data_IF_026135524272
#
_entry.id   IF_026135524272
#
_cell.length_a   1.000
_cell.length_b   1.000
_cell.length_c   1.000
_cell.angle_alpha   90.00
_cell.angle_beta   90.00
_cell.angle_gamma   90.00
#
_symmetry.space_group_name_H-M   'P 1'
#
loop_
_entity.id
_entity.type
_entity.pdbx_description
1 polymer ?
#
# COMPACT_ATOMS: atom_id res chain seq x y z
N UNK A 1 -18.27 27.34 1.30
CA UNK A 1 -17.23 27.25 1.23
C UNK A 1 -16.86 26.87 0.12
N UNK A 2 -15.28 27.46 -0.91
CA UNK A 2 -15.17 26.54 -2.19
C UNK A 2 -14.61 25.46 -1.43
N UNK A 3 -14.83 24.59 -2.75
CA UNK A 3 -14.49 22.96 -2.77
C UNK A 3 -12.66 23.19 -2.92
N UNK A 4 -12.42 22.26 -2.28
CA UNK A 4 -11.44 21.43 -2.60
C UNK A 4 -10.98 20.90 -4.14
N UNK A 5 -9.68 21.30 -4.98
CA UNK A 5 -9.88 21.06 -5.72
C UNK A 5 -8.62 19.91 -6.29
N UNK A 6 -8.80 18.74 -6.98
CA UNK A 6 -8.33 17.45 -6.93
C UNK A 6 -7.89 17.57 -8.63
N UNK A 7 -6.56 17.27 -8.66
CA UNK A 7 -6.09 16.32 -9.89
C UNK A 7 -5.95 14.94 -9.75
N UNK A 8 -6.93 14.32 -10.62
CA UNK A 8 -6.47 12.63 -10.77
C UNK A 8 -5.39 12.14 -11.73
N UNK A 9 -4.15 12.10 -11.06
CA UNK A 9 -2.77 11.60 -11.83
C UNK A 9 -2.82 10.27 -12.39
N UNK A 10 -3.12 9.19 -13.30
CA UNK A 10 -2.93 7.58 -13.52
C UNK A 10 -4.36 7.10 -13.39
N UNK A 11 -5.46 7.14 -14.85
CA UNK A 11 -6.77 6.89 -14.67
C UNK A 11 -6.93 5.63 -14.89
N UNK A 12 -5.77 4.45 -14.54
CA UNK A 12 -6.08 2.86 -14.41
C UNK A 12 -7.40 2.32 -13.53
N UNK A 13 -6.96 1.23 -13.25
CA UNK A 13 -8.02 -0.17 -13.32
C UNK A 13 -8.31 0.63 -11.75
N UNK A 14 -7.05 1.03 -10.59
CA UNK A 14 -7.35 1.55 -9.46
C UNK A 14 -7.90 2.73 -8.94
N UNK A 15 -7.58 3.74 -10.15
CA UNK A 15 -8.36 5.07 -10.09
C UNK A 15 -9.99 4.85 -9.93
N UNK A 16 -10.14 4.26 -11.59
CA UNK A 16 -11.46 3.81 -11.77
C UNK A 16 -12.34 2.97 -10.96
N UNK A 17 -12.06 1.92 -10.09
CA UNK A 17 -12.53 0.70 -9.18
C UNK A 17 -12.59 1.33 -8.22
N UNK A 18 -11.80 2.00 -7.84
CA UNK A 18 -11.32 2.49 -5.77
C UNK A 18 -11.87 3.97 -5.72
N UNK A 19 -10.46 4.82 -5.95
CA UNK A 19 -10.79 6.10 -5.80
C UNK A 19 -11.74 6.93 -6.13
N UNK A 20 -12.37 6.83 -7.30
CA UNK A 20 -13.64 7.71 -8.05
C UNK A 20 -14.54 7.33 -6.53
N UNK A 21 -14.81 6.71 -5.90
CA UNK A 21 -16.32 6.63 -4.99
C UNK A 21 -16.01 7.68 -4.36
N UNK A 22 -14.41 8.30 -3.22
CA UNK A 22 -14.35 8.74 -2.24
C UNK A 22 -15.03 10.55 -3.50
N UNK A 23 -14.15 10.51 -4.24
CA UNK A 23 -14.37 11.85 -5.28
C UNK A 23 -16.00 12.32 -5.82
N UNK A 24 -16.74 11.33 -5.69
CA UNK A 24 -18.26 11.40 -5.74
C UNK A 24 -18.71 11.60 -4.47
N UNK A 25 -18.83 10.79 -3.51
CA UNK A 25 -19.47 11.08 -2.45
C UNK A 25 -19.06 12.23 -1.22
N UNK A 26 -17.81 12.66 -1.55
CA UNK A 26 -17.26 13.78 -0.73
C UNK A 26 -17.86 15.16 -1.14
N UNK A 27 -18.71 15.72 -0.69
CA UNK A 27 -19.29 17.17 -1.34
C UNK A 27 -18.31 18.38 -1.26
N UNK A 28 -17.23 17.96 -0.42
CA UNK A 28 -16.05 19.05 0.29
C UNK A 28 -15.21 18.86 -0.89
N UNK A 29 -15.13 17.85 -1.79
CA UNK A 29 -14.24 17.76 -3.27
C UNK A 29 -14.79 18.53 -4.67
N UNK A 30 -13.86 18.48 -5.30
CA UNK A 30 -14.33 18.92 -6.56
C UNK A 30 -12.95 18.32 -7.87
N UNK A 31 -12.93 17.50 -8.51
CA UNK A 31 -12.05 16.71 -9.40
C UNK A 31 -11.90 17.58 -10.55
N UNK A 32 -11.19 18.86 -10.87
CA UNK A 32 -10.84 19.89 -11.54
C UNK A 32 -10.20 19.21 -12.71
N UNK A 33 -9.15 18.13 -12.37
CA UNK A 33 -8.41 17.78 -13.27
C UNK A 33 -8.21 16.36 -13.84
N UNK A 34 -8.25 15.99 -14.95
CA UNK A 34 -7.60 14.38 -14.93
C UNK A 34 -6.58 13.93 -15.49
N UNK A 35 -5.62 13.38 -15.68
CA UNK A 35 -4.79 12.83 -16.73
C UNK A 35 -4.54 11.58 -16.70
N UNK A 36 -3.50 11.10 -18.06
CA UNK A 36 -3.57 9.67 -17.71
C UNK A 36 -2.65 9.83 -19.28
N UNK A 37 -1.72 9.16 -19.71
CA UNK A 37 -0.71 9.27 -21.09
C UNK A 37 -1.61 8.55 -22.03
N UNK A 38 -2.68 7.91 -21.72
CA UNK A 38 -3.78 7.41 -22.59
C UNK A 38 -4.89 8.23 -22.63
N UNK A 39 -5.19 9.10 -23.34
CA UNK A 39 -5.88 10.27 -23.29
C UNK A 39 -7.13 10.01 -23.14
N UNK A 40 -7.95 8.92 -24.03
CA UNK A 40 -9.21 7.78 -23.86
C UNK A 40 -9.30 7.09 -22.46
N UNK A 41 -8.58 6.94 -21.35
CA UNK A 41 -8.49 6.77 -20.08
C UNK A 41 -9.24 7.77 -19.44
N UNK A 42 -8.46 9.01 -19.50
CA UNK A 42 -8.90 10.38 -18.82
C UNK A 42 -9.95 11.25 -19.57
N UNK A 43 -10.21 10.91 -20.76
CA UNK A 43 -11.63 11.21 -21.18
C UNK A 43 -12.82 10.66 -20.86
N UNK A 44 -12.41 9.12 -20.41
CA UNK A 44 -13.83 8.11 -19.56
C UNK A 44 -13.89 8.84 -18.39
N UNK A 45 -12.94 9.51 -17.95
CA UNK A 45 -13.55 9.83 -16.38
C UNK A 45 -14.45 11.24 -16.69
N UNK A 46 -14.03 11.80 -17.10
CA UNK A 46 -14.14 13.12 -17.74
C UNK A 46 -15.88 12.92 -17.92
N UNK A 47 -16.28 12.50 -18.94
CA UNK A 47 -17.21 11.55 -19.60
C UNK A 47 -18.57 11.11 -18.53
N UNK A 48 -18.04 10.42 -17.72
CA UNK A 48 -18.78 9.52 -17.15
C UNK A 48 -19.12 10.09 -15.51
N UNK A 49 -17.88 10.74 -14.88
CA UNK A 49 -18.01 10.91 -13.19
C UNK A 49 -17.53 12.43 -13.24
N UNK A 50 -16.66 13.32 -14.29
CA UNK A 50 -16.18 14.77 -13.87
C UNK A 50 -16.30 15.21 -15.00
N UNK A 51 -17.65 15.67 -15.33
CA UNK A 51 -17.62 16.72 -16.47
C UNK A 51 -17.23 17.88 -17.09
N UNK A 52 -16.85 18.36 -16.07
CA UNK A 52 -16.17 19.30 -15.93
C UNK A 52 -14.66 19.98 -15.64
N UNK A 53 -14.22 18.49 -15.52
CA UNK A 53 -12.77 18.05 -14.93
C UNK A 53 -11.82 18.57 -16.42
N UNK A 54 -10.63 19.38 -16.50
CA UNK A 54 -9.75 19.81 -17.52
C UNK A 54 -9.13 18.18 -17.71
N UNK A 55 -9.07 17.88 -18.89
CA UNK A 55 -7.97 16.64 -19.26
C UNK A 55 -6.75 16.80 -19.93
N UNK A 56 -5.86 16.07 -19.66
CA UNK A 56 -4.47 16.25 -19.34
C UNK A 56 -4.11 15.25 -19.99
N UNK A 57 -2.77 15.01 -20.89
CA UNK A 57 -2.02 13.88 -21.26
C UNK A 57 -0.71 13.52 -20.58
N UNK A 58 -0.15 14.94 -20.14
CA UNK A 58 0.97 15.66 -19.45
C UNK A 58 0.84 15.99 -17.92
N UNK A 59 1.00 14.74 -16.99
CA UNK A 59 0.88 15.84 -15.85
C UNK A 59 1.66 16.73 -15.24
N UNK A 60 2.71 17.50 -15.89
CA UNK A 60 3.29 18.61 -15.51
C UNK A 60 2.65 19.57 -15.98
N UNK A 61 1.52 19.34 -17.22
CA UNK A 61 0.63 20.79 -17.62
C UNK A 61 -0.48 20.66 -16.55
N UNK A 62 -1.01 19.79 -16.11
CA UNK A 62 -2.12 19.64 -15.15
C UNK A 62 -1.19 20.74 -13.61
N UNK A 63 0.13 20.20 -13.35
CA UNK A 63 0.69 20.61 -12.18
C UNK A 63 0.77 21.88 -12.33
N UNK A 64 0.32 22.83 -13.37
CA UNK A 64 0.31 24.17 -13.75
C UNK A 64 -0.45 25.32 -13.32
N UNK A 65 -1.91 24.01 -12.96
CA UNK A 65 -2.74 24.70 -12.68
C UNK A 65 -2.68 25.09 -11.21
N UNK A 66 -2.76 26.27 -10.89
CA UNK A 66 -2.35 27.15 -9.77
C UNK A 66 -3.93 26.72 -8.71
N UNK A 67 -4.89 26.63 -9.49
CA UNK A 67 -6.18 25.83 -8.82
C UNK A 67 -6.21 24.68 -8.56
N UNK A 68 -5.77 23.82 -8.30
CA UNK A 68 -5.62 22.09 -7.58
C UNK A 68 -4.71 22.36 -6.68
N UNK A 69 -5.65 22.16 -5.53
CA UNK A 69 -4.88 22.31 -3.88
C UNK A 69 -3.70 20.41 -3.31
N UNK A 70 -4.80 19.36 -4.26
CA UNK A 70 -3.83 17.99 -4.06
C UNK A 70 -4.13 17.78 -5.64
N UNK A 71 -3.22 16.10 -5.35
CA UNK A 71 -3.05 15.46 -6.24
C UNK A 71 -3.05 14.05 -5.79
N UNK A 72 -4.05 13.25 -6.90
CA UNK A 72 -3.96 11.48 -6.48
C UNK A 72 -3.01 10.64 -7.04
N UNK A 73 -2.46 10.20 -7.17
CA UNK A 73 -1.37 9.62 -7.67
C UNK A 73 -1.25 7.96 -8.25
N UNK A 74 -1.99 7.45 -9.08
CA UNK A 74 -2.73 5.98 -9.83
C UNK A 74 -1.75 5.91 -10.46
N UNK A 75 -0.67 5.98 -10.58
CA UNK A 75 0.55 5.54 -11.88
C UNK A 75 0.86 4.12 -11.76
N UNK A 76 2.00 3.60 -12.72
CA UNK A 76 2.75 2.67 -12.34
C UNK A 76 3.58 2.83 -11.35
N UNK A 77 4.43 2.16 -10.26
CA UNK A 77 5.23 2.75 -9.26
C UNK A 77 6.05 3.25 -9.41
N UNK A 78 7.55 3.29 -10.36
CA UNK A 78 8.34 4.00 -10.43
C UNK A 78 8.01 5.28 -10.54
N UNK A 79 6.83 5.84 -11.34
CA UNK A 79 6.54 7.19 -11.33
C UNK A 79 6.14 7.73 -9.76
N UNK A 80 6.10 7.36 -9.02
CA UNK A 80 5.34 7.44 -7.96
C UNK A 80 5.91 9.39 -7.09
N UNK A 81 7.31 8.42 -7.01
CA UNK A 81 8.45 9.65 -6.67
C UNK A 81 8.63 10.57 -7.45
N UNK A 82 8.48 10.77 -8.69
CA UNK A 82 8.59 11.44 -9.59
C UNK A 82 7.44 12.23 -9.87
N UNK A 83 6.48 12.40 -10.03
CA UNK A 83 5.25 12.81 -9.81
C UNK A 83 4.67 13.40 -8.54
N UNK A 84 5.03 13.02 -7.55
CA UNK A 84 5.26 13.67 -6.44
C UNK A 84 6.10 14.74 -5.76
N UNK A 85 6.97 14.35 -6.05
CA UNK A 85 8.34 15.14 -6.00
C UNK A 85 7.78 16.59 -7.29
N UNK A 86 7.19 16.82 -8.57
CA UNK A 86 6.85 17.52 -9.53
C UNK A 86 5.59 18.39 -8.79
N UNK A 87 4.84 17.51 -7.90
CA UNK A 87 4.16 18.13 -7.37
C UNK A 87 4.06 18.98 -5.94
N UNK A 88 4.73 18.39 -5.10
CA UNK A 88 4.87 19.34 -4.07
C UNK A 88 5.88 20.74 -4.37
N UNK A 89 6.84 20.69 -5.76
CA UNK A 89 7.43 21.69 -6.17
C UNK A 89 6.81 22.51 -6.56
N UNK A 90 5.05 22.36 -7.10
CA UNK A 90 3.81 22.96 -7.48
C UNK A 90 3.58 23.43 -6.59
N UNK A 91 3.93 23.23 -5.24
CA UNK A 91 3.36 23.22 -4.04
C UNK A 91 1.40 22.66 -3.92
N UNK A 92 1.57 21.42 -4.14
CA UNK A 92 0.30 20.74 -3.90
C UNK A 92 0.50 19.71 -2.73
N UNK A 93 -0.67 19.22 -1.98
CA UNK A 93 -0.47 18.40 -1.40
C UNK A 93 -1.07 16.97 -2.05
N UNK A 94 -0.36 15.49 -1.77
CA UNK A 94 -0.23 14.84 -2.60
C UNK A 94 -0.76 13.08 -1.65
N UNK A 95 -1.85 13.08 -2.57
CA UNK A 95 -2.07 11.50 -2.22
C UNK A 95 -1.60 10.71 -2.91
N UNK A 96 -0.78 9.76 -2.92
CA UNK A 96 -0.62 8.54 -3.67
C UNK A 96 -0.64 6.74 -3.73
N UNK A 97 -0.76 6.13 -4.66
CA UNK A 97 -0.71 4.74 -4.42
C UNK A 97 0.37 4.27 -3.87
N UNK A 98 0.44 3.36 -3.45
CA UNK A 98 1.55 2.25 -2.89
C UNK A 98 2.42 1.27 -4.01
N UNK A 99 3.46 1.18 -3.54
CA UNK A 99 4.20 1.51 -2.27
C UNK A 99 4.89 2.92 -2.54
N UNK A 100 5.27 3.65 -1.65
CA UNK A 100 5.44 4.82 -1.94
C UNK A 100 6.83 4.91 -2.70
N UNK A 101 7.87 4.20 -3.03
CA UNK A 101 8.52 4.55 -4.24
C UNK A 101 9.30 3.03 -4.38
N UNK A 102 10.22 3.15 -5.87
CA UNK A 102 10.46 1.65 -5.94
C UNK A 102 11.94 1.42 -5.25
N UNK A 103 12.99 2.01 -4.96
CA UNK A 103 14.39 2.26 -4.17
C UNK A 103 13.93 3.30 -2.96
N UNK A 104 15.20 3.15 -1.72
CA UNK A 104 15.30 4.07 -1.03
C UNK A 104 15.65 5.46 -1.10
N UNK A 105 16.23 5.62 -2.42
CA UNK A 105 16.76 7.04 -3.12
C UNK A 105 15.21 7.54 -3.51
N UNK A 106 14.50 7.22 -3.73
CA UNK A 106 13.12 7.90 -4.27
C UNK A 106 12.70 8.35 -3.40
N UNK A 107 12.40 7.12 -2.47
CA UNK A 107 11.46 7.33 -1.35
C UNK A 107 12.17 8.60 -0.28
N UNK A 108 13.75 8.94 -0.43
CA UNK A 108 14.37 10.03 0.47
C UNK A 108 13.75 11.27 -0.34
N UNK A 109 13.67 11.06 -1.92
CA UNK A 109 13.48 12.55 -2.38
C UNK A 109 12.04 12.72 -2.50
N UNK A 110 11.03 11.97 -2.43
CA UNK A 110 9.51 12.17 -2.40
C UNK A 110 9.63 12.81 -0.45
N UNK A 111 10.05 12.27 0.83
CA UNK A 111 9.78 12.70 1.97
C UNK A 111 10.40 14.12 2.22
N UNK A 112 11.56 14.57 1.52
CA UNK A 112 13.04 16.13 1.84
C UNK A 112 11.82 16.96 0.69
N UNK A 113 11.49 16.40 -0.20
CA UNK A 113 10.33 17.36 -1.29
C UNK A 113 9.34 17.75 -0.27
N UNK A 114 8.20 16.41 0.31
CA UNK A 114 7.24 17.23 1.12
C UNK A 114 7.45 18.20 2.01
N UNK A 115 8.46 17.86 2.54
CA UNK A 115 9.09 18.39 4.25
C UNK A 115 9.31 20.38 3.71
N UNK A 116 10.14 19.96 2.76
CA UNK A 116 10.63 21.07 1.95
C UNK A 116 9.26 22.21 1.61
N UNK A 117 8.71 21.80 1.20
CA UNK A 117 6.98 22.09 0.61
C UNK A 117 5.86 22.72 1.69
N UNK A 118 6.31 22.29 2.60
CA UNK A 118 5.00 22.15 3.69
C UNK A 118 3.85 21.33 3.54
N UNK A 119 3.89 20.43 2.31
CA UNK A 119 2.73 19.60 2.04
C UNK A 119 2.46 18.79 2.61
N UNK A 120 1.20 18.21 2.59
CA UNK A 120 1.03 16.45 3.09
C UNK A 120 1.26 15.48 2.05
N UNK A 121 2.03 14.70 2.28
CA UNK A 121 2.42 13.18 1.87
C UNK A 121 1.33 12.74 2.75
N UNK A 122 0.54 11.68 1.61
CA UNK A 122 0.28 10.75 2.64
C UNK A 122 0.02 9.32 1.58
N UNK A 123 0.62 7.83 1.88
CA UNK A 123 0.52 7.02 0.98
C UNK A 123 -0.59 5.58 1.42
N UNK A 124 -1.38 5.05 0.50
CA UNK A 124 -1.93 4.60 0.56
C UNK A 124 -1.77 3.21 1.30
N UNK A 125 -2.71 3.50 2.48
CA UNK A 125 -2.68 2.08 3.97
C UNK A 125 -3.84 1.65 3.94
N UNK A 126 -4.82 1.13 3.05
CA UNK A 126 -6.26 1.06 2.85
C UNK A 126 -6.35 0.00 4.37
N UNK A 127 -5.42 -1.02 4.53
CA UNK A 127 -5.67 -2.34 5.44
C UNK A 127 -6.06 -1.72 6.63
N UNK A 128 -5.10 -0.44 7.31
CA UNK A 128 -5.37 -0.13 8.54
C UNK A 128 -6.71 0.79 8.82
N UNK A 129 -7.14 0.90 8.03
CA UNK A 129 -8.66 1.54 7.75
C UNK A 129 -10.05 0.64 7.67
N UNK A 130 -9.85 -0.83 7.22
CA UNK A 130 -10.78 -1.62 7.70
C UNK A 130 -11.42 -1.79 8.97
N UNK A 131 -12.43 -1.91 9.18
CA UNK A 131 -12.89 -1.73 10.50
C UNK A 131 -12.48 -2.87 11.50
N UNK A 132 -11.88 -3.72 10.96
CA UNK A 132 -11.09 -5.17 11.45
C UNK A 132 -9.90 -4.98 12.14
N UNK A 133 -9.44 -3.90 11.56
CA UNK A 133 -7.95 -3.62 11.71
C UNK A 133 -8.63 -1.96 13.00
N UNK A 134 -9.32 -1.24 12.92
CA UNK A 134 -9.74 -0.08 13.86
C UNK A 134 -10.07 -0.67 15.08
N UNK A 135 -10.57 -2.30 15.18
CA UNK A 135 -11.16 -2.80 16.22
C UNK A 135 -9.92 -3.05 17.31
N UNK A 136 -8.75 -3.87 16.32
CA UNK A 136 -7.69 -4.68 16.43
C UNK A 136 -6.44 -3.57 17.29
N UNK A 137 -6.12 -2.15 16.66
CA UNK A 137 -5.41 -1.21 16.98
C UNK A 137 -6.06 -0.79 18.64
N UNK A 138 -7.61 0.12 18.89
CA UNK A 138 -7.94 -0.13 19.72
C UNK A 138 -8.21 -1.07 21.37
N UNK A 139 -7.60 -2.08 20.41
CA UNK A 139 -8.01 -3.25 21.51
C UNK A 139 -6.38 -3.82 21.91
N UNK A 140 -5.26 -3.43 21.11
CA UNK A 140 -4.13 -3.27 21.34
C UNK A 140 -4.03 -1.69 22.23
N UNK A 141 -4.06 -0.54 21.53
CA UNK A 141 -3.82 0.53 22.36
C UNK A 141 -4.70 0.76 24.09
N UNK A 142 -5.66 0.15 23.88
CA UNK A 142 -5.71 -0.53 25.38
C UNK A 142 -5.22 -1.52 26.19
N UNK A 143 -3.82 -1.73 26.02
CA UNK A 143 -2.82 -2.18 26.77
C UNK A 143 -3.19 -3.85 26.67
N UNK A 144 -4.23 -4.71 26.22
CA UNK A 144 -4.69 -5.60 26.08
C UNK A 144 -3.63 -6.92 25.76
N UNK A 145 -3.13 -6.65 24.91
CA UNK A 145 -2.00 -7.62 23.79
C UNK A 145 -1.06 -7.69 24.93
N UNK A 146 -0.99 -6.58 26.13
CA UNK A 146 0.67 -6.40 26.44
C UNK A 146 1.59 -6.57 25.57
N UNK A 147 3.34 -6.43 25.79
CA UNK A 147 4.17 -6.49 24.77
C UNK A 147 4.13 -7.21 24.13
N UNK A 148 3.95 -6.78 22.59
CA UNK A 148 3.81 -7.58 21.42
C UNK A 148 5.72 -8.22 20.76
N UNK A 149 5.83 -9.30 20.99
CA UNK A 149 7.15 -9.50 21.42
C UNK A 149 7.67 -10.40 19.70
N UNK A 150 6.27 -11.28 19.17
CA UNK A 150 6.47 -11.77 17.81
C UNK A 150 5.56 -11.78 17.03
N UNK A 151 5.67 -11.71 15.40
CA UNK A 151 4.35 -11.80 14.84
C UNK A 151 4.54 -12.79 13.39
N UNK A 152 4.02 -12.76 12.26
CA UNK A 152 3.90 -13.22 11.12
C UNK A 152 3.20 -12.69 10.45
N UNK A 153 3.16 -12.24 8.90
CA UNK A 153 2.55 -11.50 8.09
C UNK A 153 2.21 -12.40 7.04
N UNK A 154 1.58 -11.98 5.70
CA UNK A 154 1.41 -12.90 4.46
C UNK A 154 0.69 -12.46 3.70
N UNK A 155 0.59 -12.51 2.26
CA UNK A 155 -0.61 -12.70 1.30
C UNK A 155 -0.07 -13.82 0.07
N UNK A 156 -0.52 -15.11 0.37
CA UNK A 156 -0.45 -16.15 -0.01
C UNK A 156 -1.43 -16.25 -1.47
N UNK A 157 -1.08 -16.10 -2.16
CA UNK A 157 -2.09 -16.14 -3.61
C UNK A 157 -1.41 -17.95 -4.46
N UNK A 158 -2.41 -18.72 -4.62
CA UNK A 158 -2.54 -19.70 -5.46
C UNK A 158 -2.46 -19.26 -7.21
N UNK A 159 -2.53 -18.64 -7.68
CA UNK A 159 -2.49 -18.20 -9.16
C UNK A 159 -2.98 -16.85 -9.18
N UNK A 160 -2.27 -15.99 -9.51
CA UNK A 160 -2.38 -14.88 -9.53
C UNK A 160 -1.77 -13.54 -9.36
N UNK A 161 -0.86 -13.67 -10.66
CA UNK A 161 0.49 -13.10 -11.36
C UNK A 161 -0.31 -11.82 -11.99
N UNK A 162 0.01 -10.57 -11.46
CA UNK A 162 -0.99 -9.55 -12.23
C UNK A 162 -0.55 -9.10 -13.20
N UNK A 163 -1.23 -8.60 -14.45
CA UNK A 163 -0.16 -7.74 -15.81
C UNK A 163 0.57 -8.43 -16.47
N UNK A 164 0.60 -10.29 -16.66
CA UNK A 164 2.01 -10.67 -16.63
C UNK A 164 2.78 -9.98 -18.30
N UNK A 165 4.05 -9.58 -17.99
CA UNK A 165 4.30 -9.18 -19.15
C UNK A 165 4.50 -7.64 -19.26
N UNK A 166 3.43 -6.74 -18.58
CA UNK A 166 2.99 -5.33 -18.53
C UNK A 166 4.10 -5.07 -17.34
N UNK A 167 3.78 -3.46 -16.27
CA UNK A 167 4.48 -3.11 -15.99
C UNK A 167 4.95 -3.82 -14.24
N UNK A 168 3.94 -4.25 -14.22
CA UNK A 168 3.67 -5.33 -12.63
C UNK A 168 5.04 -6.16 -12.81
N UNK A 169 5.34 -6.69 -13.67
CA UNK A 169 6.24 -7.49 -13.95
C UNK A 169 7.30 -6.80 -14.76
N UNK A 170 7.42 -6.32 -14.71
CA UNK A 170 9.15 -5.22 -15.07
C UNK A 170 9.75 -4.50 -13.86
N UNK A 171 10.49 -5.41 -13.25
CA UNK A 171 11.52 -4.85 -11.96
C UNK A 171 11.47 -3.16 -12.21
N UNK A 172 12.22 -2.70 -13.64
CA UNK A 172 12.34 -1.73 -13.57
C UNK A 172 11.26 -0.46 -13.33
N UNK A 173 9.75 -0.95 -13.54
CA UNK A 173 8.70 0.03 -13.24
C UNK A 173 8.22 -0.26 -11.83
N UNK A 174 7.96 -1.91 -11.66
CA UNK A 174 7.32 -2.39 -10.57
C UNK A 174 7.78 -2.29 -8.91
N UNK A 175 9.84 -2.19 -9.03
CA UNK A 175 10.24 -1.85 -8.20
C UNK A 175 10.76 -3.73 -7.81
N UNK A 176 9.97 -4.57 -8.13
CA UNK A 176 9.61 -6.24 -7.64
C UNK A 176 8.77 -6.48 -7.82
N UNK A 177 8.05 -7.79 -7.49
CA UNK A 177 6.89 -8.62 -7.44
C UNK A 177 5.97 -8.33 -6.30
N UNK A 178 5.82 -9.71 -5.68
CA UNK A 178 4.94 -10.30 -4.80
C UNK A 178 5.48 -9.14 -3.21
N UNK A 179 6.57 -9.38 -3.29
CA UNK A 179 6.72 -8.23 -2.10
C UNK A 179 6.66 -7.04 -2.04
N UNK A 180 6.93 -6.69 -3.13
CA UNK A 180 6.33 -4.98 -3.13
C UNK A 180 4.94 -4.72 -3.77
N UNK A 181 4.45 -5.81 -4.48
CA UNK A 181 2.63 -5.76 -4.60
C UNK A 181 1.89 -5.89 -3.43
N UNK A 182 2.15 -6.70 -2.48
CA UNK A 182 1.51 -7.47 -1.48
C UNK A 182 1.69 -7.29 -0.40
N UNK A 183 3.36 -7.44 0.23
CA UNK A 183 4.06 -7.27 0.80
C UNK A 183 3.99 -6.10 1.65
N UNK A 184 3.94 -4.96 1.07
CA UNK A 184 3.70 -3.63 1.38
C UNK A 184 2.12 -3.34 2.53
N UNK A 185 1.01 -3.69 1.66
CA UNK A 185 -0.45 -4.13 2.79
C UNK A 185 0.14 -5.12 3.77
N UNK A 186 0.36 -6.11 4.23
CA UNK A 186 0.57 -6.84 5.40
C UNK A 186 1.58 -6.80 6.18
N UNK A 187 2.84 -6.25 5.75
CA UNK A 187 3.94 -5.54 6.66
C UNK A 187 3.91 -4.16 7.27
N UNK A 188 3.06 -3.45 6.63
CA UNK A 188 2.41 -2.67 6.71
C UNK A 188 1.58 -2.38 8.33
N UNK A 189 0.19 -3.41 7.92
CA UNK A 189 -0.49 -3.70 8.78
C UNK A 189 -0.05 -4.18 10.34
N UNK A 190 0.82 -4.86 10.06
CA UNK A 190 1.53 -5.25 10.78
C UNK A 190 2.77 -4.90 11.93
N UNK A 191 3.63 -3.75 11.41
CA UNK A 191 4.00 -2.89 11.88
C UNK A 191 3.22 -1.59 12.58
N UNK A 192 2.03 -1.74 12.22
CA UNK A 192 1.29 -0.67 12.75
C UNK A 192 0.76 -0.87 13.79
N UNK A 193 -0.13 -2.50 13.54
CA UNK A 193 -0.29 -3.19 14.75
C UNK A 193 0.46 -3.39 16.43
N UNK A 194 1.73 -3.42 15.67
CA UNK A 194 2.97 -3.55 17.02
C UNK A 194 3.37 -2.33 17.15
N UNK A 195 2.73 -1.00 16.55
CA UNK A 195 2.70 0.00 17.39
C UNK A 195 4.29 1.22 16.70
N UNK A 196 4.31 0.60 15.37
CA UNK A 196 5.43 1.68 14.72
C UNK A 196 7.05 1.32 15.38
N UNK A 197 7.15 -0.25 16.12
CA UNK A 197 8.87 -0.44 16.28
C UNK A 197 9.70 -0.04 14.95
N UNK A 198 10.53 0.44 15.19
CA UNK A 198 11.70 0.79 13.90
C UNK A 198 12.56 -0.48 13.82
N UNK A 199 12.84 -0.91 12.69
CA UNK A 199 13.34 -2.11 11.88
C UNK A 199 14.83 -1.49 11.95
N UNK A 200 15.50 -3.06 12.38
CA UNK A 200 16.81 -3.01 12.79
C UNK A 200 17.52 -4.01 11.80
N UNK A 201 17.07 -4.92 11.28
CA UNK A 201 17.84 -5.79 10.17
C UNK A 201 16.80 -7.06 9.30
N UNK A 202 17.08 -7.33 8.34
CA UNK A 202 16.49 -8.26 7.89
C UNK A 202 17.14 -9.42 6.79
N UNK A 203 16.29 -10.27 7.10
CA UNK A 203 16.87 -11.66 6.12
C UNK A 203 15.93 -11.87 5.44
N UNK A 204 16.20 -12.36 3.69
CA UNK A 204 15.02 -12.77 3.08
C UNK A 204 15.88 -13.22 2.01
N UNK A 205 14.51 -14.16 1.26
CA UNK A 205 14.83 -14.96 -0.04
C UNK A 205 13.47 -15.02 -0.66
N UNK A 206 14.11 -14.86 -2.19
CA UNK A 206 13.03 -14.56 -3.37
C UNK A 206 13.20 -15.57 -4.35
N UNK A 207 11.98 -16.34 -5.06
CA UNK A 207 11.99 -17.32 -5.81
C UNK A 207 11.20 -16.79 -7.63
N UNK A 208 11.90 -17.04 -8.54
CA UNK A 208 10.84 -16.87 -9.47
C UNK A 208 10.64 -18.35 -10.28
N UNK A 209 9.77 -18.83 -9.97
CA UNK A 209 8.96 -20.66 -10.54
C UNK A 209 8.08 -20.30 -11.40
N UNK A 210 7.21 -19.45 -11.71
CA UNK A 210 6.14 -19.53 -12.49
C UNK A 210 6.22 -18.16 -13.56
N UNK A 211 7.60 -17.91 -13.59
CA UNK A 211 7.60 -16.69 -14.99
C UNK A 211 7.46 -17.90 -15.93
N UNK A 212 8.05 -18.48 -16.58
CA UNK A 212 7.95 -19.53 -18.03
C UNK A 212 6.59 -20.51 -17.98
N UNK A 213 5.89 -20.34 -16.78
CA UNK A 213 4.28 -21.01 -16.79
C UNK A 213 3.27 -20.18 -17.54
N UNK A 214 2.78 -21.11 -18.82
CA UNK A 214 2.03 -20.12 -19.58
C UNK A 214 0.54 -20.54 -18.91
N UNK A 215 0.24 -21.39 -18.56
CA UNK A 215 -1.37 -22.49 -18.13
C UNK A 215 -2.23 -21.85 -17.48
N UNK A 216 -1.65 -21.54 -15.73
CA UNK A 216 -2.64 -21.51 -15.12
C UNK A 216 -2.09 -20.28 -13.71
N UNK A 217 -0.70 -19.48 -14.13
CA UNK A 217 -0.05 -18.44 -13.29
C UNK A 217 -1.06 -17.24 -12.92
N UNK A 218 -1.87 -16.93 -14.13
CA UNK A 218 -2.52 -15.92 -13.58
C UNK A 218 -3.88 -16.31 -13.86
N UNK A 219 -3.92 -16.95 -13.99
CA UNK A 219 -5.95 -17.57 -13.88
C UNK A 219 -6.86 -16.90 -12.84
N UNK A 220 -6.50 -16.55 -11.66
CA UNK A 220 -6.93 -15.89 -10.95
C UNK A 220 -6.87 -13.89 -11.42
N UNK A 221 -6.28 -14.13 -11.78
CA UNK A 221 -5.88 -12.21 -11.85
C UNK A 221 -6.16 -11.26 -12.96
N UNK A 222 -7.31 -10.85 -13.36
CA UNK A 222 -7.48 -9.75 -14.66
C UNK A 222 -7.30 -8.76 -13.97
N UNK A 223 -5.76 -8.16 -12.94
CA UNK A 223 -5.65 -7.16 -12.95
C UNK A 223 -4.58 -6.59 -13.51
N UNK A 224 -4.25 -5.36 -14.19
CA UNK A 224 -3.39 -4.84 -14.75
C UNK A 224 -2.96 -5.41 -15.81
N UNK A 225 -2.67 -4.38 -17.28
CA UNK A 225 -2.45 -5.06 -18.90
C UNK A 225 -1.45 -5.95 -19.27
N UNK A 226 -1.85 -7.12 -19.46
CA UNK A 226 -0.92 -8.06 -19.98
C UNK A 226 -0.43 -8.00 -21.49
N UNK A 227 0.88 -8.29 -21.45
CA UNK A 227 1.86 -7.99 -22.32
C UNK A 227 2.69 -9.60 -23.02
N UNK A 228 2.13 -10.10 -23.79
CA UNK A 228 2.69 -12.24 -24.24
C UNK A 228 4.23 -11.45 -24.43
N UNK A 229 4.54 -10.34 -25.18
CA UNK A 229 6.00 -10.00 -25.60
C UNK A 229 6.92 -9.40 -24.90
N UNK A 230 6.12 -9.18 -23.38
CA UNK A 230 6.93 -8.08 -22.04
C UNK A 230 8.25 -9.30 -21.47
N UNK A 231 8.31 -8.03 -20.66
CA UNK A 231 9.31 -9.11 -19.31
C UNK A 231 9.01 -9.10 -18.07
N UNK A 232 9.25 -10.71 -17.76
CA UNK A 232 8.99 -10.34 -16.44
C UNK A 232 10.42 -11.24 -15.11
N UNK A 233 10.76 -10.29 -14.70
CA UNK A 233 12.12 -10.06 -14.36
C UNK A 233 12.02 -10.17 -12.81
N UNK A 234 10.95 -10.36 -12.26
CA UNK A 234 10.72 -10.01 -11.18
C UNK A 234 10.62 -11.87 -10.15
N UNK A 235 10.72 -11.74 -8.69
CA UNK A 235 10.14 -12.70 -8.30
C UNK A 235 8.24 -13.15 -7.80
N UNK A 236 8.17 -14.30 -8.14
CA UNK A 236 6.88 -14.36 -7.68
C UNK A 236 6.41 -15.42 -6.21
N UNK A 237 7.29 -15.41 -5.46
CA UNK A 237 7.38 -15.70 -4.19
C UNK A 237 8.80 -14.91 -3.48
N UNK A 238 7.96 -14.56 -2.22
CA UNK A 238 9.41 -13.92 -1.54
C UNK A 238 9.00 -14.33 0.11
N UNK A 239 10.06 -14.46 1.23
CA UNK A 239 9.85 -14.88 2.30
C UNK A 239 10.84 -14.41 2.92
N UNK A 240 10.66 -13.85 4.38
CA UNK A 240 12.07 -13.73 5.36
C UNK A 240 11.34 -13.59 6.62
N UNK A 241 12.58 -12.51 6.93
CA UNK A 241 12.38 -12.12 9.06
C UNK A 241 12.77 -10.92 9.53
N UNK A 242 12.13 -10.28 9.26
CA UNK A 242 12.41 -8.39 9.83
C UNK A 242 12.35 -8.38 11.65
N UNK A 243 13.46 -7.68 12.05
CA UNK A 243 14.08 -8.04 13.52
C UNK A 243 13.65 -5.94 13.96
N UNK A 244 13.30 -6.19 15.00
CA UNK A 244 13.22 -4.20 15.37
C UNK A 244 13.92 -4.02 16.41
N UNK A 245 13.88 -2.65 17.14
CA UNK A 245 14.65 -2.31 18.04
C UNK A 245 13.72 -2.62 19.37
N UNK A 246 13.07 -3.04 19.28
CA UNK A 246 12.12 -3.18 20.83
C UNK A 246 12.57 -5.06 20.69
N UNK A 247 12.87 -5.37 20.13
CA UNK A 247 13.21 -7.20 20.16
C UNK A 247 12.39 -8.29 19.66
N UNK A 248 11.29 -7.66 19.41
CA UNK A 248 10.16 -8.19 18.13
C UNK A 248 11.06 -8.42 16.80
N UNK A 249 9.99 -9.62 16.63
CA UNK A 249 10.78 -10.38 15.41
C UNK A 249 9.40 -10.64 14.56
N UNK A 250 9.13 -10.43 13.13
CA UNK A 250 8.17 -10.47 12.37
C UNK A 250 8.33 -11.28 10.73
N UNK A 251 8.08 -12.13 10.46
CA UNK A 251 8.04 -13.42 9.77
C UNK A 251 7.39 -12.94 8.30
N UNK A 252 7.85 -12.94 7.42
CA UNK A 252 7.15 -12.55 6.33
C UNK A 252 6.84 -13.75 4.71
N UNK A 253 5.67 -14.04 4.26
CA UNK A 253 5.92 -14.55 2.98
C UNK A 253 4.75 -14.34 2.09
N UNK A 254 5.33 -13.74 1.03
CA UNK A 254 4.35 -13.44 0.01
C UNK A 254 4.36 -14.12 -1.46
N UNK A 255 3.08 -14.08 -2.16
CA UNK A 255 3.70 -15.18 -3.03
C UNK A 255 2.07 -14.77 -4.17
N UNK A 256 2.86 -14.41 -5.66
CA UNK A 256 1.41 -14.30 -6.62
C UNK A 256 0.76 -15.79 -6.71
N UNK A 257 2.01 -16.61 -7.34
CA UNK A 257 1.94 -17.65 -7.72
C UNK A 257 2.45 -18.85 -6.89
N UNK A 258 1.83 -19.89 -6.27
CA UNK A 258 2.81 -20.96 -5.23
C UNK A 258 1.51 -21.97 -5.26
N UNK A 259 2.22 -23.21 -4.63
CA UNK A 259 1.09 -24.29 -4.52
C UNK A 259 0.77 -24.73 -3.24
N UNK A 260 -0.27 -23.59 -2.81
CA UNK A 260 -0.87 -23.44 -1.29
C UNK A 260 -2.69 -24.20 -2.04
N UNK A 261 -3.13 -24.67 -0.44
CA UNK A 261 -4.43 -25.49 -0.90
C UNK A 261 -5.66 -23.93 -1.13
N UNK A 262 -5.31 -23.08 -0.24
CA UNK A 262 -6.07 -22.18 -0.73
C UNK A 262 -5.55 -20.53 -0.03
N UNK A 263 -5.70 -19.82 -1.00
CA UNK A 263 -5.24 -18.34 -0.67
C UNK A 263 -5.35 -17.59 0.69
N UNK A 264 -4.46 -16.87 1.18
CA UNK A 264 -4.77 -15.91 2.53
C UNK A 264 -4.16 -14.88 2.78
N UNK A 265 -5.08 -14.11 2.92
CA UNK A 265 -3.84 -12.47 3.59
C UNK A 265 -4.04 -12.64 5.33
N UNK A 266 -2.75 -12.60 6.12
CA UNK A 266 -2.76 -12.51 7.04
C UNK A 266 -1.91 -11.57 7.73
N UNK A 267 -2.17 -11.41 9.30
CA UNK A 267 -1.32 -10.45 10.29
C UNK A 267 -1.54 -11.55 11.48
N UNK A 268 -0.70 -12.44 12.46
CA UNK A 268 -0.65 -12.59 13.68
C UNK A 268 0.51 -12.47 14.38
N UNK A 269 -0.02 -11.96 15.67
CA UNK A 269 0.61 -11.59 16.53
C UNK A 269 0.66 -12.08 18.00
N UNK A 270 1.58 -12.45 18.05
CA UNK A 270 1.68 -12.72 19.87
C UNK A 270 2.45 -11.49 20.96
N UNK A 271 1.65 -11.38 22.22
CA UNK A 271 1.45 -10.58 23.21
C UNK A 271 1.73 -11.40 24.80
N UNK A 272 2.17 -10.63 25.26
CA UNK A 272 2.73 -11.48 26.65
C UNK A 272 0.86 -11.77 27.69
N UNK A 273 -0.33 -10.84 26.90
CA UNK A 273 -1.66 -10.97 27.63
C UNK A 273 -2.27 -11.36 26.65
N UNK A 274 -2.25 -11.36 25.29
CA UNK A 274 -2.93 -12.19 24.15
C UNK A 274 -2.21 -12.43 22.94
N UNK A 275 -2.69 -13.20 22.27
CA UNK A 275 -2.74 -13.07 20.70
C UNK A 275 -3.55 -12.51 19.96
N UNK A 276 -3.13 -12.35 18.76
CA UNK A 276 -4.12 -11.21 18.04
C UNK A 276 -3.54 -12.77 16.32
N UNK A 277 -5.03 -12.92 15.56
CA UNK A 277 -5.41 -12.90 14.09
C UNK A 277 -6.35 -12.38 13.28
N UNK A 278 -5.16 -11.38 12.49
CA UNK A 278 -6.32 -11.23 11.33
C UNK A 278 -6.13 -11.63 10.34
N UNK A 279 -7.41 -12.31 9.35
CA UNK A 279 -7.60 -12.51 8.55
C UNK A 279 -8.53 -12.10 7.00
N UNK A 280 -8.00 -11.98 5.89
CA UNK A 280 -8.88 -11.62 5.25
C UNK A 280 -10.08 -11.11 5.38
N UNK A 281 -9.70 -9.70 6.24
CA UNK A 281 -10.61 -8.41 6.86
C UNK A 281 -11.65 -8.97 8.05
N UNK A 282 -11.14 -9.73 9.29
CA UNK A 282 -12.13 -10.67 9.87
C UNK A 282 -10.80 -10.43 11.23
N UNK A 283 -10.68 -10.41 12.61
CA UNK A 283 -9.84 -9.91 13.62
C UNK A 283 -10.64 -11.50 14.71
N UNK A 284 -9.55 -12.13 15.25
CA UNK A 284 -9.53 -12.45 16.51
C UNK A 284 -8.40 -12.34 17.44
N UNK A 285 -8.74 -12.59 19.13
CA UNK A 285 -8.00 -12.13 19.88
C UNK A 285 -8.40 -13.60 21.06
N UNK A 286 -6.93 -13.88 21.14
CA UNK A 286 -6.65 -15.35 21.96
C UNK A 286 -6.34 -14.95 23.22
N UNK A 287 -6.98 -14.94 24.27
CA UNK A 287 -6.78 -14.34 25.73
C UNK A 287 -7.16 -15.41 26.96
N UNK A 288 -6.72 -15.07 28.23
CA UNK A 288 -6.49 -15.77 29.45
C UNK A 288 -7.83 -15.25 30.73
N UNK A 289 -8.59 -15.97 30.82
CA UNK A 289 -9.13 -14.94 31.77
C UNK A 289 -9.84 -16.30 32.94
N UNK A 290 -9.44 -15.60 34.18
CA UNK A 290 -9.69 -16.73 35.34
C UNK A 290 -9.10 -18.36 35.16
N UNK A 291 -8.02 -18.77 34.35
CA UNK A 291 -7.45 -20.07 34.24
C UNK A 291 -8.29 -20.12 32.73
N UNK A 292 -9.09 -19.52 32.23
CA UNK A 292 -9.81 -20.34 30.89
C UNK A 292 -9.20 -19.79 30.19
N UNK A 293 -9.03 -20.43 28.46
CA UNK A 293 -8.42 -20.22 27.66
C UNK A 293 -9.48 -19.18 26.81
N UNK A 294 -9.60 -18.33 26.30
CA UNK A 294 -10.97 -17.48 25.94
C UNK A 294 -10.34 -16.96 23.83
N UNK A 295 -11.48 -17.66 23.23
CA UNK A 295 -11.45 -16.59 22.17
C UNK A 295 -12.18 -15.47 21.42
N UNK A 296 -11.68 -14.11 21.67
CA UNK A 296 -12.87 -13.47 21.07
C UNK A 296 -12.66 -12.60 19.72
N UNK A 297 -13.48 -12.42 18.93
CA UNK A 297 -13.64 -12.56 17.93
C UNK A 297 -14.23 -10.74 17.74
N UNK A 298 -13.87 -10.31 16.99
CA UNK A 298 -14.48 -8.67 16.22
C UNK A 298 -16.63 -9.02 16.05
N UNK A 299 -17.33 -8.29 16.06
CA UNK A 299 -18.09 -8.13 15.11
C UNK A 299 -17.75 -8.07 13.47
N UNK A 300 -18.70 -8.82 12.92
CA UNK A 300 -18.59 -9.05 11.41
C UNK A 300 -18.24 -7.80 10.60
N UNK A 301 -17.65 -6.71 10.20
CA UNK A 301 -17.48 -5.81 9.79
C UNK A 301 -17.16 -6.25 8.05
N UNK A 302 -17.49 -4.65 7.34
CA UNK A 302 -17.13 -4.49 6.25
C UNK A 302 -16.14 -4.42 5.96
N UNK A 303 -15.17 -5.36 5.13
CA UNK A 303 -13.53 -4.80 4.52
C UNK A 303 -13.68 -3.37 3.97
N UNK A 304 -14.64 -3.83 2.89
CA UNK A 304 -14.97 -2.91 1.33
C UNK A 304 -14.36 -1.04 1.48
N UNK A 305 -14.38 -0.84 2.48
CA UNK A 305 -14.10 0.42 2.22
C UNK A 305 -12.80 1.41 3.43
N UNK A 306 -12.24 0.08 3.07
CA UNK A 306 -10.86 0.81 3.85
C UNK A 306 -9.35 1.51 2.67
N UNK A 307 -9.66 1.37 1.65
CA UNK A 307 -9.49 2.66 0.12
C UNK A 307 -10.07 3.68 0.37
N UNK A 308 -11.72 3.79 0.39
CA UNK A 308 -12.21 4.47 1.13
C UNK A 308 -12.36 6.02 2.09
N UNK A 309 -11.73 5.11 3.25
CA UNK A 309 -11.97 5.46 4.55
C UNK A 309 -10.31 6.46 4.41
N UNK A 310 -9.06 5.39 4.02
CA UNK A 310 -8.15 6.25 4.17
C UNK A 310 -7.92 7.75 3.16
N UNK A 311 -8.50 7.63 1.77
CA UNK A 311 -8.58 8.67 1.13
C UNK A 311 -9.47 9.27 1.21
N UNK A 312 -10.43 9.59 2.26
CA UNK A 312 -10.99 10.09 3.18
C UNK A 312 -10.32 11.11 4.13
N UNK A 313 -9.51 10.14 4.86
CA UNK A 313 -8.88 10.59 5.84
C UNK A 313 -7.70 11.53 5.16
N UNK A 314 -7.15 11.36 4.17
CA UNK A 314 -6.26 12.24 3.94
C UNK A 314 -7.14 13.79 3.54
N UNK A 315 -8.14 13.35 3.33
CA UNK A 315 -8.56 15.46 3.09
C UNK A 315 -9.25 15.34 4.37
N UNK A 316 -9.44 14.62 5.17
CA UNK A 316 -9.82 15.16 6.69
C UNK A 316 -8.45 15.77 7.39
N UNK A 317 -7.34 14.94 7.04
CA UNK A 317 -6.06 15.87 7.38
C UNK A 317 -5.88 17.53 6.52
N UNK A 318 -6.04 17.35 5.51
CA UNK A 318 -5.45 18.57 4.44
C UNK A 318 -6.40 19.83 4.60
N UNK A 319 -7.49 19.62 4.78
CA UNK A 319 -9.04 20.41 4.75
C UNK A 319 -9.38 20.42 6.16
N UNK A 320 -9.40 19.84 7.45
CA UNK A 320 -9.63 20.11 8.68
C UNK A 320 -8.75 19.80 9.58
N UNK A 321 -7.58 19.40 9.73
CA UNK A 321 -6.44 19.05 10.17
C UNK A 321 -6.78 18.40 11.28
N UNK A 322 -7.35 17.44 10.38
CA UNK A 322 -7.20 15.91 11.57
C UNK A 322 -5.81 15.55 11.61
N UNK A 323 -5.27 14.47 12.40
CA UNK A 323 -3.78 14.50 12.89
C UNK A 323 -3.48 12.91 11.63
N UNK A 324 -2.75 12.91 11.46
CA UNK A 324 -2.26 12.02 10.47
C UNK A 324 -2.47 10.67 10.94
N UNK A 325 -2.78 9.58 10.28
CA UNK A 325 -2.36 8.32 11.08
C UNK A 325 -1.17 7.52 10.14
N UNK A 326 -0.78 8.18 9.38
CA UNK A 326 0.48 7.76 8.13
C UNK A 326 1.74 9.32 8.46
N UNK A 327 2.57 8.81 8.63
CA UNK A 327 3.76 9.71 8.69
C UNK A 327 4.56 9.41 7.67
N UNK A 328 5.61 10.30 7.08
CA UNK A 328 6.61 9.91 5.65
C UNK A 328 7.44 8.89 6.19
N UNK A 329 8.11 9.01 7.48
CA UNK A 329 8.81 7.93 7.79
C UNK A 329 8.63 6.64 7.76
N UNK A 330 7.38 6.74 8.09
CA UNK A 330 6.89 5.08 7.80
C UNK A 330 7.28 4.28 6.40
N UNK A 331 7.02 5.32 5.44
CA UNK A 331 6.94 5.06 4.25
C UNK A 331 8.76 4.65 3.89
N UNK A 332 9.46 5.34 4.49
CA UNK A 332 11.28 5.42 4.29
C UNK A 332 11.67 3.87 4.63
N UNK A 333 10.88 3.86 5.83
CA UNK A 333 11.14 2.81 6.83
C UNK A 333 10.63 1.77 6.26
N UNK A 334 9.84 1.42 5.19
CA UNK A 334 8.93 0.18 4.14
C UNK A 334 9.67 -0.27 3.07
N UNK A 335 10.16 1.19 2.35
CA UNK A 335 11.10 0.66 1.37
C UNK A 335 12.36 0.25 1.60
N UNK A 336 12.73 0.85 3.14
CA UNK A 336 14.20 0.19 3.51
C UNK A 336 13.52 -1.27 3.58
N UNK A 337 12.96 -1.73 4.53
CA UNK A 337 12.50 -3.52 4.71
C UNK A 337 12.24 -3.91 3.33
N UNK A 338 11.88 -3.58 2.33
CA UNK A 338 11.87 -4.07 0.89
C UNK A 338 13.03 -4.44 0.31
N UNK A 339 13.76 -3.32 0.43
CA UNK A 339 14.76 -3.75 -0.55
C UNK A 339 15.71 -3.81 0.34
N UNK A 340 15.87 -4.58 1.52
CA UNK A 340 16.90 -5.26 2.36
C UNK A 340 16.27 -6.49 2.30
N UNK A 341 15.20 -6.90 1.86
CA UNK A 341 14.54 -8.32 1.64
C UNK A 341 15.60 -9.03 0.29
N UNK A 342 15.46 -8.05 -0.80
CA UNK A 342 16.04 -7.88 -2.03
C UNK A 342 17.64 -8.08 -1.88
N UNK A 343 18.11 -7.48 -1.26
CA UNK A 343 19.92 -7.96 -0.94
C UNK A 343 19.83 -8.93 -0.04
N UNK A 344 19.22 -9.43 0.68
CA UNK A 344 19.64 -9.97 1.79
C UNK A 344 19.65 -11.89 0.90
N UNK A 345 18.34 -12.27 -0.49
CA UNK A 345 18.04 -12.52 -1.17
C UNK A 345 19.47 -12.49 -2.21
N UNK A 346 19.99 -11.77 -2.80
CA UNK A 346 20.88 -11.11 -3.23
C UNK A 346 22.38 -12.11 -2.81
N UNK A 347 22.56 -11.79 -1.20
CA UNK A 347 23.74 -11.59 -0.62
C UNK A 347 23.69 -13.13 0.05
N UNK A 348 22.53 -13.69 0.39
CA UNK A 348 22.35 -14.15 1.23
C UNK A 348 22.77 -14.39 2.66
N UNK A 349 23.15 -12.77 3.04
CA UNK A 349 23.67 -12.39 4.23
C UNK A 349 22.23 -11.55 5.23
N UNK A 350 22.01 -11.47 6.68
CA UNK A 350 21.63 -10.76 7.03
C UNK A 350 21.65 -8.71 6.41
N UNK A 351 20.72 -8.02 6.32
CA UNK A 351 21.01 -6.72 5.48
C UNK A 351 20.81 -6.09 6.91
N UNK A 352 21.31 -5.12 7.93
CA UNK A 352 21.33 -4.09 9.01
C UNK A 352 20.63 -2.95 7.79
N UNK A 353 19.56 -2.18 8.65
CA UNK A 353 18.97 -1.32 8.24
C UNK A 353 19.12 0.10 8.98
#
# INVERSE_FOLDING_TARGET
>A
MAKWRVGLIGNGGICKGVHIEEYIKDERLEVAAVCDIIEERAQFLKDNYFPNAAVYTDYKELLKDESIDSVDICTPNYLHSIIAVAAFEAGKHVFCEKPDAINVEEVLKMQAAAEKAGKTLMVMRNNRYVDASVFAKKYIDGGKMGEIYAGRCGWQRRRGIPGKGGWFTTKAQSGGGPLIDLGVHMIDLAIWLMGNPTPVSVSGNTYSKFSDNDTSDSVNSDFGDKNAAGTFDVEDLAMGMIRFDNGAVLQIEFSWASNVKRERRFVELRGTKSGLKWENGQVEFYTEEDGELLDISAPNTDEHHGHFNNLKHFYDVVIDGAEPKFVPQQGVDMVKILCAVYESAKTGREVLL
#
